data_IF_705912238443
#
_entry.id   IF_705912238443
#
_cell.length_a   1.000
_cell.length_b   1.000
_cell.length_c   1.000
_cell.angle_alpha   90.00
_cell.angle_beta   90.00
_cell.angle_gamma   90.00
#
_symmetry.space_group_name_H-M   'P 1'
#
loop_
_entity.id
_entity.type
_entity.pdbx_description
1 polymer ?
#
# COMPACT_ATOMS: atom_id res chain seq x y z
N UNK A 1 -39.69 -3.76 -58.12
CA UNK A 1 -38.24 -3.54 -58.29
C UNK A 1 -38.52 -1.77 -57.36
N UNK A 2 -39.25 -0.67 -57.08
CA UNK A 2 -38.99 0.83 -56.45
C UNK A 2 -38.83 -0.76 -54.72
N UNK A 3 -40.13 -0.77 -55.06
CA UNK A 3 -40.80 -1.04 -53.29
C UNK A 3 -39.90 -2.64 -52.85
N UNK A 4 -39.23 -3.13 -53.15
CA UNK A 4 -38.25 -4.59 -53.47
C UNK A 4 -36.68 -3.96 -52.80
N UNK A 5 -36.63 -3.09 -53.08
CA UNK A 5 -35.33 -2.11 -53.19
C UNK A 5 -35.17 -1.34 -51.55
N UNK A 6 -36.84 -1.17 -51.41
CA UNK A 6 -37.07 -0.16 -50.59
C UNK A 6 -36.92 -0.74 -48.96
N UNK A 7 -37.42 -2.31 -48.63
CA UNK A 7 -37.80 -3.44 -47.87
C UNK A 7 -36.33 -3.69 -46.98
N UNK A 8 -35.40 -4.14 -48.80
CA UNK A 8 -34.02 -4.55 -48.53
C UNK A 8 -33.27 -3.36 -47.85
N UNK A 9 -33.52 -2.50 -47.85
CA UNK A 9 -32.57 -1.54 -47.61
C UNK A 9 -32.80 -1.22 -45.74
N UNK A 10 -34.61 -1.02 -45.59
CA UNK A 10 -34.53 -1.34 -43.87
C UNK A 10 -34.67 -2.27 -43.14
N UNK A 11 -34.38 -3.39 -43.79
CA UNK A 11 -34.07 -4.62 -43.44
C UNK A 11 -32.30 -5.02 -42.92
N UNK A 12 -31.40 -4.16 -43.93
CA UNK A 12 -30.23 -4.07 -43.47
C UNK A 12 -29.73 -3.39 -42.55
N UNK A 13 -31.28 -2.33 -42.32
CA UNK A 13 -30.47 -1.16 -41.28
C UNK A 13 -31.26 -1.83 -40.03
N UNK A 14 -32.13 -2.24 -39.90
CA UNK A 14 -32.69 -2.94 -38.79
C UNK A 14 -31.19 -4.02 -38.22
N UNK A 15 -31.09 -4.90 -39.28
CA UNK A 15 -30.12 -5.84 -38.84
C UNK A 15 -28.65 -5.20 -38.47
N UNK A 16 -28.15 -4.07 -39.04
CA UNK A 16 -27.07 -3.22 -38.37
C UNK A 16 -27.19 -2.75 -37.06
N UNK A 17 -28.25 -2.35 -36.84
CA UNK A 17 -29.20 -2.10 -35.28
C UNK A 17 -28.70 -2.49 -34.17
N UNK A 18 -29.35 -3.93 -34.65
CA UNK A 18 -29.30 -5.37 -34.19
C UNK A 18 -28.20 -5.87 -33.59
N UNK A 19 -27.09 -5.90 -34.43
CA UNK A 19 -25.67 -6.16 -33.87
C UNK A 19 -24.94 -5.22 -33.44
N UNK A 20 -25.36 -3.90 -33.52
CA UNK A 20 -24.53 -2.76 -32.54
C UNK A 20 -24.97 -3.31 -31.07
N UNK A 21 -26.31 -3.46 -31.12
CA UNK A 21 -26.99 -3.28 -29.25
C UNK A 21 -26.77 -4.69 -29.47
N UNK A 22 -26.22 -5.77 -29.61
CA UNK A 22 -25.66 -7.34 -29.55
C UNK A 22 -23.99 -7.10 -29.00
N UNK A 23 -23.54 -6.40 -29.33
CA UNK A 23 -21.87 -6.19 -29.61
C UNK A 23 -22.02 -4.76 -28.40
N UNK A 24 -22.87 -4.28 -27.78
CA UNK A 24 -23.08 -3.42 -26.86
C UNK A 24 -23.26 -4.01 -25.38
N UNK A 25 -24.21 -5.17 -25.70
CA UNK A 25 -24.55 -6.08 -24.59
C UNK A 25 -23.35 -6.82 -24.35
N UNK A 26 -22.48 -7.66 -25.52
CA UNK A 26 -21.52 -8.34 -25.28
C UNK A 26 -20.08 -7.69 -24.16
N UNK A 27 -19.98 -6.44 -24.90
CA UNK A 27 -19.30 -5.48 -23.92
C UNK A 27 -19.30 -5.07 -22.33
N UNK A 28 -20.78 -4.92 -22.09
CA UNK A 28 -21.05 -4.79 -20.84
C UNK A 28 -21.20 -6.34 -20.41
N UNK A 29 -21.19 -7.28 -20.38
CA UNK A 29 -20.89 -8.34 -19.68
C UNK A 29 -19.90 -9.03 -19.34
N UNK A 30 -18.87 -8.32 -20.61
CA UNK A 30 -17.35 -8.26 -20.43
C UNK A 30 -16.72 -8.25 -19.40
N UNK A 31 -17.08 -6.76 -19.34
CA UNK A 31 -16.69 -5.59 -18.18
C UNK A 31 -17.79 -6.20 -16.88
N UNK A 32 -18.91 -6.78 -16.79
CA UNK A 32 -19.17 -6.72 -15.56
C UNK A 32 -18.37 -7.91 -14.85
N UNK A 33 -18.42 -8.96 -15.60
CA UNK A 33 -17.30 -10.71 -15.66
C UNK A 33 -16.18 -9.46 -14.67
N UNK A 34 -15.16 -8.88 -16.09
CA UNK A 34 -13.95 -8.45 -15.11
C UNK A 34 -14.27 -7.72 -13.77
N UNK A 35 -15.58 -7.09 -13.52
CA UNK A 35 -15.35 -6.29 -12.48
C UNK A 35 -16.07 -7.23 -10.91
N UNK A 36 -16.65 -8.67 -11.56
CA UNK A 36 -16.82 -9.58 -10.66
C UNK A 36 -15.67 -9.53 -10.08
N UNK A 37 -14.70 -10.66 -11.15
CA UNK A 37 -13.84 -11.06 -11.09
C UNK A 37 -12.70 -10.30 -9.75
N UNK A 38 -12.30 -9.12 -10.30
CA UNK A 38 -11.66 -8.08 -9.33
C UNK A 38 -12.43 -8.19 -7.89
N UNK A 39 -13.30 -7.81 -8.18
CA UNK A 39 -14.27 -7.74 -6.40
C UNK A 39 -14.13 -9.14 -5.71
N UNK A 40 -14.17 -10.31 -6.20
CA UNK A 40 -14.48 -11.45 -5.66
C UNK A 40 -12.64 -11.79 -5.26
N UNK A 41 -11.39 -11.56 -5.70
CA UNK A 41 -10.10 -11.86 -5.96
C UNK A 41 -9.56 -11.17 -4.92
N UNK A 42 -10.23 -9.79 -4.51
CA UNK A 42 -9.37 -8.62 -3.16
C UNK A 42 -9.70 -8.69 -2.58
N UNK A 43 -11.31 -9.55 -2.05
CA UNK A 43 -11.19 -10.16 -0.84
C UNK A 43 -11.66 -11.71 -0.35
N UNK A 44 -11.27 -12.51 -1.46
CA UNK A 44 -11.18 -13.95 -1.28
C UNK A 44 -9.90 -14.56 -1.24
N UNK A 45 -9.64 -15.18 -0.32
CA UNK A 45 -8.12 -16.25 -0.42
C UNK A 45 -8.70 -17.78 -1.46
N UNK A 46 -9.40 -18.01 -1.37
CA UNK A 46 -10.07 -19.48 -1.86
C UNK A 46 -10.49 -19.73 -3.00
N UNK A 47 -10.32 -20.71 -3.67
CA UNK A 47 -10.93 -20.96 -4.71
C UNK A 47 -12.52 -21.24 -4.35
N UNK A 48 -13.26 -20.89 -5.52
CA UNK A 48 -14.86 -20.92 -5.27
C UNK A 48 -14.98 -22.13 -6.54
N UNK A 49 -16.57 -23.12 -6.40
CA UNK A 49 -17.07 -23.94 -7.11
C UNK A 49 -17.98 -23.95 -7.70
N UNK A 50 -18.88 -22.83 -7.24
CA UNK A 50 -20.34 -22.74 -7.13
C UNK A 50 -20.47 -21.43 -7.18
N UNK A 51 -21.89 -21.35 -8.11
CA UNK A 51 -22.58 -19.27 -7.89
C UNK A 51 -22.69 -19.03 -6.25
N UNK A 52 -23.52 -20.07 -5.73
CA UNK A 52 -23.80 -19.77 -4.29
C UNK A 52 -22.27 -19.03 -3.35
N UNK A 53 -21.55 -20.21 -3.69
CA UNK A 53 -19.94 -19.59 -3.27
C UNK A 53 -19.52 -18.16 -3.52
N UNK A 54 -19.82 -18.05 -4.50
CA UNK A 54 -19.63 -16.80 -5.07
C UNK A 54 -20.87 -15.54 -4.21
N UNK A 55 -21.71 -16.03 -4.83
CA UNK A 55 -22.64 -14.69 -4.13
C UNK A 55 -22.49 -14.91 -2.09
N UNK A 56 -22.12 -15.83 -2.04
CA UNK A 56 -21.65 -15.98 -0.09
C UNK A 56 -20.45 -15.05 0.00
N UNK A 57 -19.58 -15.35 -0.05
CA UNK A 57 -18.46 -14.10 -0.58
C UNK A 57 -19.01 -13.12 -0.90
N UNK A 58 -19.69 -12.35 -2.04
CA UNK A 58 -20.28 -11.17 -2.34
C UNK A 58 -20.68 -10.14 -0.93
N UNK A 59 -21.65 -11.44 -0.18
CA UNK A 59 -22.55 -10.97 0.95
C UNK A 59 -21.79 -10.67 1.94
N UNK A 60 -20.68 -11.17 2.13
CA UNK A 60 -19.63 -11.31 3.38
C UNK A 60 -19.06 -9.86 2.96
N UNK A 61 -18.63 -9.44 1.99
CA UNK A 61 -18.10 -8.11 1.39
C UNK A 61 -19.20 -7.31 1.67
N UNK A 62 -20.45 -7.36 1.31
CA UNK A 62 -21.26 -6.15 1.64
C UNK A 62 -21.47 -6.02 3.05
N UNK A 63 -21.15 -6.93 4.23
CA UNK A 63 -21.57 -6.69 5.59
C UNK A 63 -20.34 -5.97 6.24
N UNK A 64 -19.22 -6.29 5.69
CA UNK A 64 -18.09 -4.96 5.53
C UNK A 64 -18.09 -3.86 5.76
N UNK A 65 -18.71 -3.51 5.32
CA UNK A 65 -19.59 -1.83 5.12
C UNK A 65 -18.78 -1.03 3.74
N UNK A 66 -17.46 -2.13 3.01
CA UNK A 66 -16.76 -1.59 2.38
C UNK A 66 -17.74 -1.44 1.03
N UNK A 67 -18.02 0.01 0.45
CA UNK A 67 -18.69 0.03 -0.53
C UNK A 67 -17.73 1.03 -1.63
N UNK A 68 -17.02 -0.09 -2.45
CA UNK A 68 -16.22 0.01 -3.81
C UNK A 68 -16.68 -0.28 -4.72
N UNK A 69 -16.98 1.69 -5.28
CA UNK A 69 -17.33 2.24 -6.48
C UNK A 69 -16.57 2.05 -7.90
N UNK A 70 -17.13 1.27 -8.68
CA UNK A 70 -16.28 1.57 -10.05
C UNK A 70 -16.40 2.68 -10.85
N UNK A 71 -16.00 3.31 -11.45
CA UNK A 71 -16.83 4.25 -12.51
C UNK A 71 -15.79 4.00 -13.75
N UNK A 72 -17.34 3.37 -14.45
CA UNK A 72 -16.71 3.25 -15.90
C UNK A 72 -16.62 5.09 -16.94
N UNK A 73 -15.47 4.78 -17.11
CA UNK A 73 -15.03 6.32 -17.70
C UNK A 73 -15.33 6.75 -19.04
N UNK A 74 -15.72 5.79 -19.85
CA UNK A 74 -16.86 5.52 -21.21
C UNK A 74 -18.26 5.91 -20.82
N UNK A 75 -18.63 5.32 -19.93
CA UNK A 75 -20.17 5.62 -19.39
C UNK A 75 -20.57 6.76 -18.91
N UNK A 76 -19.88 7.36 -17.53
CA UNK A 76 -19.96 7.49 -16.52
C UNK A 76 -20.68 7.12 -15.27
N UNK A 77 -20.91 5.55 -15.56
CA UNK A 77 -22.00 4.91 -14.76
C UNK A 77 -21.19 4.12 -13.62
N UNK A 78 -21.25 4.36 -12.42
CA UNK A 78 -20.94 3.88 -11.14
C UNK A 78 -21.88 2.35 -11.18
N UNK A 79 -20.37 1.61 -10.95
CA UNK A 79 -20.81 0.12 -10.53
C UNK A 79 -20.64 0.12 -9.45
N UNK A 80 -21.82 -0.53 -8.22
CA UNK A 80 -21.78 -0.78 -6.97
C UNK A 80 -21.60 -2.41 -6.40
N UNK A 81 -21.21 -2.53 -5.57
CA UNK A 81 -21.47 -4.16 -5.01
C UNK A 81 -22.99 -4.55 -5.47
N UNK A 82 -24.02 -3.58 -5.16
CA UNK A 82 -25.11 -4.53 -5.65
C UNK A 82 -25.21 -4.88 -6.82
N UNK A 83 -24.88 -4.03 -7.65
CA UNK A 83 -25.23 -4.53 -9.24
C UNK A 83 -23.92 -5.41 -9.65
N UNK A 84 -22.86 -6.18 -8.94
CA UNK A 84 -22.13 -7.17 -9.41
C UNK A 84 -23.52 -8.61 -8.97
N UNK A 85 -23.95 -8.33 -7.54
CA UNK A 85 -24.76 -9.26 -7.06
C UNK A 85 -25.54 -9.78 -7.51
N UNK A 86 -26.53 -8.62 -8.24
CA UNK A 86 -27.50 -8.76 -9.30
C UNK A 86 -27.12 -9.41 -10.44
N UNK A 87 -26.05 -9.32 -11.03
CA UNK A 87 -25.43 -9.41 -12.27
C UNK A 87 -24.84 -11.13 -11.89
N UNK A 88 -24.70 -11.41 -11.12
CA UNK A 88 -24.09 -12.97 -10.69
C UNK A 88 -25.14 -13.96 -10.50
N UNK A 89 -25.87 -13.19 -9.63
CA UNK A 89 -27.42 -13.41 -9.37
C UNK A 89 -28.32 -14.25 -10.99
N UNK A 90 -28.11 -12.88 -11.63
CA UNK A 90 -29.30 -13.02 -12.69
C UNK A 90 -28.39 -14.01 -13.53
N UNK A 91 -27.54 -14.03 -14.01
CA UNK A 91 -26.25 -14.65 -14.50
C UNK A 91 -26.74 -15.98 -15.25
N UNK A 92 -26.39 -16.33 -16.63
CA UNK A 92 -26.46 -18.10 -17.24
C UNK A 92 -24.99 -18.63 -16.15
N UNK A 93 -25.57 -20.06 -16.55
CA UNK A 93 -24.25 -20.81 -16.27
C UNK A 93 -23.43 -20.77 -16.73
N UNK A 94 -23.24 -20.45 -18.20
CA UNK A 94 -22.23 -20.00 -18.89
C UNK A 94 -21.27 -19.13 -18.03
N UNK A 95 -22.03 -17.86 -17.89
CA UNK A 95 -21.65 -16.88 -17.46
C UNK A 95 -21.53 -16.96 -15.45
N UNK A 96 -21.42 -17.45 -15.03
CA UNK A 96 -20.78 -18.18 -13.77
C UNK A 96 -19.99 -18.56 -13.96
N UNK A 97 -19.47 -19.88 -14.88
CA UNK A 97 -18.48 -20.71 -15.42
C UNK A 97 -17.21 -19.75 -15.85
N UNK A 98 -17.76 -18.99 -16.49
CA UNK A 98 -16.93 -17.67 -17.46
C UNK A 98 -15.92 -17.28 -15.96
N UNK A 99 -16.79 -16.67 -14.92
CA UNK A 99 -16.32 -15.91 -13.45
C UNK A 99 -16.03 -17.09 -12.52
N UNK A 100 -15.96 -17.95 -12.16
CA UNK A 100 -15.55 -18.83 -11.56
C UNK A 100 -13.94 -19.45 -12.48
N UNK A 101 -14.00 -19.74 -13.39
CA UNK A 101 -12.77 -19.99 -14.13
C UNK A 101 -11.59 -18.74 -14.02
N UNK A 102 -11.95 -17.86 -13.77
CA UNK A 102 -11.44 -16.48 -14.09
C UNK A 102 -10.89 -15.89 -12.71
N UNK A 103 -11.67 -16.13 -11.80
CA UNK A 103 -11.63 -15.78 -10.17
C UNK A 103 -10.23 -17.04 -9.72
N UNK A 104 -10.34 -18.26 -10.12
CA UNK A 104 -9.93 -19.36 -9.55
C UNK A 104 -8.10 -19.04 -10.10
N UNK A 105 -8.86 -19.15 -11.75
CA UNK A 105 -7.32 -18.73 -12.54
C UNK A 105 -6.35 -17.67 -11.75
N UNK A 106 -6.82 -16.21 -11.11
CA UNK A 106 -6.47 -15.01 -10.57
C UNK A 106 -5.95 -15.49 -9.48
N UNK A 107 -6.53 -16.13 -8.73
CA UNK A 107 -6.43 -17.07 -7.65
C UNK A 107 -5.19 -17.73 -7.14
N UNK A 108 -5.02 -18.86 -7.89
CA UNK A 108 -3.61 -19.45 -8.55
C UNK A 108 -2.23 -18.40 -8.35
N UNK A 109 -2.61 -17.83 -9.46
CA UNK A 109 -1.37 -16.85 -9.89
C UNK A 109 -1.11 -15.81 -8.75
N UNK A 110 -2.09 -15.54 -8.13
CA UNK A 110 -1.92 -14.79 -6.49
C UNK A 110 -1.23 -15.39 -5.41
N UNK A 111 -1.74 -17.03 -5.45
CA UNK A 111 -0.76 -18.06 -4.57
C UNK A 111 0.77 -18.26 -4.59
N UNK A 112 0.65 -18.58 -6.60
CA UNK A 112 1.95 -19.08 -6.66
C UNK A 112 2.98 -17.81 -6.56
N UNK A 113 2.47 -16.26 -6.92
CA UNK A 113 3.27 -15.26 -6.68
C UNK A 113 3.69 -15.03 -4.31
N UNK A 114 2.71 -15.15 -3.95
CA UNK A 114 2.53 -14.99 -2.75
C UNK A 114 3.84 -16.36 -1.67
N UNK A 115 4.22 -17.42 -2.79
CA UNK A 115 4.90 -18.67 -2.68
C UNK A 115 6.14 -18.46 -2.73
N UNK A 116 6.59 -17.62 -3.90
CA UNK A 116 7.64 -16.88 -4.26
C UNK A 116 8.10 -15.95 -3.59
N UNK A 117 7.40 -14.99 -2.38
CA UNK A 117 7.24 -13.52 -1.74
C UNK A 117 7.91 -14.67 -0.48
N UNK A 118 6.72 -15.41 0.02
CA UNK A 118 7.67 -16.25 1.33
C UNK A 118 9.00 -16.73 0.69
N UNK A 119 9.24 -17.70 0.37
CA UNK A 119 10.66 -17.87 0.23
C UNK A 119 11.78 -16.92 -0.33
N UNK A 120 11.62 -15.90 -1.10
CA UNK A 120 12.16 -14.66 -1.12
C UNK A 120 12.24 -13.79 0.70
N UNK A 121 10.98 -13.52 1.37
CA UNK A 121 11.26 -13.09 2.38
C UNK A 121 12.10 -13.99 3.47
N UNK A 122 11.99 -15.46 3.61
CA UNK A 122 12.70 -16.61 4.46
C UNK A 122 14.35 -16.30 4.23
N UNK A 123 14.87 -15.80 2.19
CA UNK A 123 15.91 -15.93 2.45
C UNK A 123 16.86 -14.57 2.90
N UNK A 124 15.53 -13.86 2.68
CA UNK A 124 16.82 -12.49 2.89
C UNK A 124 16.94 -11.94 4.22
N UNK A 125 15.79 -12.80 5.17
CA UNK A 125 15.99 -12.36 6.61
C UNK A 125 16.44 -13.88 7.39
N UNK A 126 17.12 -14.91 7.16
CA UNK A 126 17.66 -15.50 6.91
C UNK A 126 19.20 -15.07 8.57
N UNK A 127 19.86 -13.82 7.70
CA UNK A 127 20.60 -13.59 8.33
C UNK A 127 20.40 -11.83 8.45
N UNK A 128 19.32 -11.90 8.82
CA UNK A 128 19.44 -10.28 8.79
C UNK A 128 19.52 -9.58 10.41
N UNK A 129 20.40 -8.91 10.28
CA UNK A 129 20.32 -7.83 12.21
C UNK A 129 19.42 -7.53 12.65
N UNK A 130 19.21 -7.12 13.92
CA UNK A 130 17.81 -7.00 14.32
C UNK A 130 17.50 -5.52 13.75
N UNK A 131 16.13 -5.39 13.54
CA UNK A 131 15.76 -3.88 12.55
C UNK A 131 16.24 -4.02 11.60
N UNK A 132 17.14 -4.98 10.93
CA UNK A 132 16.83 -5.11 9.16
C UNK A 132 16.05 -5.96 8.41
N UNK A 133 15.23 -7.03 9.21
CA UNK A 133 14.25 -7.81 8.61
C UNK A 133 13.72 -6.93 7.54
N UNK A 134 13.46 -7.42 6.60
CA UNK A 134 12.30 -7.92 5.34
C UNK A 134 11.23 -8.01 5.16
N UNK A 135 9.86 -7.60 4.77
CA UNK A 135 8.77 -7.52 4.79
C UNK A 135 8.26 -7.61 3.97
N UNK A 136 7.58 -8.74 3.15
CA UNK A 136 7.00 -8.17 1.66
C UNK A 136 5.66 -8.31 1.93
N UNK A 137 4.73 -6.73 1.78
CA UNK A 137 3.69 -6.40 2.22
C UNK A 137 2.45 -7.20 0.62
N UNK A 138 3.00 -6.66 -0.40
CA UNK A 138 2.22 -7.20 -2.00
C UNK A 138 3.32 -7.57 -2.24
N UNK A 139 3.43 -8.51 -3.59
CA UNK A 139 3.76 -9.34 -4.20
C UNK A 139 2.64 -10.10 -5.41
N UNK A 140 3.01 -8.86 -6.64
CA UNK A 140 2.17 -9.56 -7.57
C UNK A 140 3.00 -9.84 -8.91
N UNK A 141 2.81 -10.63 -9.74
CA UNK A 141 3.35 -10.88 -11.31
C UNK A 141 2.55 -10.25 -12.34
N UNK A 142 2.73 -9.45 -12.96
CA UNK A 142 2.14 -8.37 -13.72
C UNK A 142 2.93 -8.97 -15.46
N UNK A 143 3.76 -9.72 -15.64
CA UNK A 143 4.32 -10.06 -17.00
C UNK A 143 4.87 -11.63 -16.58
N UNK A 144 5.76 -12.00 -17.56
CA UNK A 144 6.79 -13.20 -17.25
C UNK A 144 7.97 -12.75 -16.40
N UNK A 145 8.44 -11.62 -16.35
CA UNK A 145 9.56 -10.84 -15.34
C UNK A 145 9.21 -9.46 -15.10
N UNK A 146 7.63 -9.03 -14.92
CA UNK A 146 7.40 -8.32 -14.57
C UNK A 146 6.79 -8.15 -12.86
N UNK A 147 7.23 -7.60 -12.05
CA UNK A 147 6.95 -8.15 -10.72
C UNK A 147 6.68 -6.57 -9.84
N UNK A 148 5.34 -6.80 -9.28
CA UNK A 148 5.00 -5.54 -8.25
C UNK A 148 5.16 -5.83 -6.83
N UNK A 149 5.74 -4.97 -6.18
CA UNK A 149 6.39 -5.29 -4.72
C UNK A 149 6.08 -3.66 -3.96
N UNK A 150 5.30 -4.37 -2.60
CA UNK A 150 5.80 -3.61 -1.64
C UNK A 150 6.43 -3.92 -0.56
N UNK A 151 7.36 -3.74 0.06
CA UNK A 151 8.28 -4.05 0.46
C UNK A 151 9.23 -3.47 1.36
N UNK A 152 9.68 -3.96 3.28
CA UNK A 152 9.96 -2.91 3.90
C UNK A 152 11.29 -3.64 3.94
N UNK A 153 12.32 -3.09 3.89
CA UNK A 153 13.67 -3.36 4.51
C UNK A 153 13.73 -2.65 5.60
N UNK A 154 14.56 -3.06 6.57
CA UNK A 154 14.90 -2.21 7.73
C UNK A 154 13.54 -1.17 7.87
N UNK A 155 14.23 -0.03 8.16
CA UNK A 155 12.46 1.41 8.51
C UNK A 155 12.25 1.93 7.40
N UNK A 156 12.54 1.19 6.07
CA UNK A 156 12.20 1.65 4.77
C UNK A 156 11.06 1.16 3.89
N UNK A 157 9.74 1.21 3.39
CA UNK A 157 9.39 0.92 2.68
C UNK A 157 9.22 1.31 1.55
N UNK A 158 9.05 0.49 0.36
CA UNK A 158 9.10 0.83 -1.07
C UNK A 158 7.69 0.19 -1.91
N UNK A 159 7.32 1.00 -2.63
CA UNK A 159 6.40 0.37 -3.46
C UNK A 159 6.74 0.60 -4.78
N UNK A 160 7.62 -0.52 -5.89
CA UNK A 160 7.67 -0.30 -7.27
C UNK A 160 8.21 -1.51 -7.94
N UNK A 161 8.05 -1.16 -9.09
CA UNK A 161 7.79 -2.44 -10.52
C UNK A 161 9.43 -2.73 -10.00
N UNK A 162 9.30 -4.22 -10.71
CA UNK A 162 10.71 -4.94 -10.72
C UNK A 162 11.12 -5.51 -12.21
N UNK A 163 11.49 -5.44 -12.92
CA UNK A 163 11.74 -6.53 -14.50
C UNK A 163 12.91 -7.03 -13.84
N UNK A 164 12.85 -8.01 -14.10
CA UNK A 164 14.14 -9.74 -14.01
C UNK A 164 13.45 -10.77 -13.26
N UNK A 165 14.11 -11.60 -12.34
CA UNK A 165 14.29 -12.69 -11.74
C UNK A 165 14.00 -12.56 -10.11
N UNK A 166 13.32 -13.58 -9.27
CA UNK A 166 13.54 -13.48 -8.23
C UNK A 166 14.78 -13.19 -7.48
N UNK A 167 15.56 -13.91 -8.25
CA UNK A 167 17.45 -14.26 -7.87
C UNK A 167 17.92 -12.86 -7.86
N UNK A 168 17.91 -11.71 -8.86
CA UNK A 168 18.08 -10.52 -9.41
C UNK A 168 17.07 -10.00 -7.92
N UNK A 169 15.73 -9.58 -7.87
CA UNK A 169 15.18 -9.09 -7.06
C UNK A 169 16.04 -9.37 -5.64
N UNK A 170 16.35 -10.69 -5.45
CA UNK A 170 16.74 -10.83 -3.78
C UNK A 170 18.06 -9.71 -3.65
N UNK A 171 19.37 -9.63 -4.87
CA UNK A 171 20.34 -8.92 -4.74
C UNK A 171 19.95 -7.69 -4.70
N UNK A 172 18.95 -7.31 -5.23
CA UNK A 172 18.52 -6.01 -5.42
C UNK A 172 18.16 -5.48 -3.97
N UNK A 173 17.44 -6.32 -2.90
CA UNK A 173 17.39 -5.70 -1.36
C UNK A 173 18.18 -6.45 -0.37
N UNK A 174 19.31 -7.33 -1.02
CA UNK A 174 19.90 -7.19 0.11
C UNK A 174 21.24 -6.07 -0.30
N UNK A 175 21.24 -5.30 -1.10
CA UNK A 175 22.04 -4.19 -1.61
C UNK A 175 21.56 -3.00 -0.59
N UNK A 176 19.98 -2.79 -0.81
CA UNK A 176 19.39 -1.74 -0.27
C UNK A 176 19.53 -2.10 1.56
N UNK A 177 19.39 -3.42 2.03
CA UNK A 177 19.65 -3.61 3.51
C UNK A 177 21.55 -3.39 3.69
N UNK A 178 22.46 -3.78 2.84
CA UNK A 178 23.84 -3.59 3.68
C UNK A 178 24.16 -1.59 3.64
N UNK A 179 23.44 -1.04 2.29
CA UNK A 179 23.21 0.46 2.34
C UNK A 179 22.62 0.93 4.20
N UNK A 180 21.55 0.25 4.37
CA UNK A 180 20.97 0.49 5.47
C UNK A 180 21.94 0.28 7.37
N UNK A 181 22.22 -1.07 6.71
CA UNK A 181 23.68 -1.54 7.62
C UNK A 181 24.50 -0.60 7.72
N UNK A 182 25.17 0.58 7.00
CA UNK A 182 26.27 1.54 7.36
C UNK A 182 25.32 2.51 8.37
N UNK A 183 24.19 2.97 8.37
CA UNK A 183 23.45 3.77 8.92
C UNK A 183 23.58 3.71 10.73
N UNK A 184 24.72 4.17 10.78
CA UNK A 184 24.94 4.43 12.50
C UNK A 184 24.46 5.23 13.44
N UNK A 185 23.79 5.52 13.69
CA UNK A 185 23.15 7.05 14.61
C UNK A 185 23.73 7.03 16.04
N UNK A 186 24.95 7.95 16.27
CA UNK A 186 25.47 8.40 17.82
C UNK A 186 24.45 8.90 18.45
N UNK A 187 23.82 8.62 20.11
CA UNK A 187 22.91 9.33 21.17
C UNK A 187 24.07 10.74 21.22
N UNK A 188 23.43 11.54 21.59
CA UNK A 188 24.20 13.11 21.24
C UNK A 188 24.47 12.93 22.52
N UNK A 189 24.50 12.54 23.70
CA UNK A 189 24.27 12.71 24.97
C UNK A 189 25.52 11.69 25.88
N UNK A 190 25.55 10.57 25.10
CA UNK A 190 26.45 9.84 25.82
C UNK A 190 27.31 9.03 24.44
N UNK A 191 26.79 9.23 23.23
CA UNK A 191 28.18 8.82 22.34
C UNK A 191 27.34 7.21 21.78
N UNK A 192 26.41 6.52 22.38
CA UNK A 192 26.68 5.11 22.01
C UNK A 192 26.07 4.96 20.83
N UNK A 193 26.17 4.39 20.01
CA UNK A 193 26.21 3.68 18.72
C UNK A 193 25.13 2.47 18.55
N UNK A 194 23.95 3.20 17.54
CA UNK A 194 22.92 2.06 17.78
C UNK A 194 22.89 2.16 15.65
N UNK A 195 22.83 1.18 15.49
CA UNK A 195 22.19 0.88 13.87
C UNK A 195 20.92 1.36 13.75
N UNK A 196 20.65 2.91 13.27
CA UNK A 196 19.39 3.33 12.74
C UNK A 196 17.94 2.70 13.03
N UNK A 197 18.02 1.84 11.92
CA UNK A 197 17.26 1.10 12.19
C UNK A 197 16.53 0.34 13.08
N UNK A 198 17.34 0.07 14.29
CA UNK A 198 17.34 -1.28 15.06
C UNK A 198 16.47 0.03 16.34
N UNK A 199 17.47 1.35 16.42
CA UNK A 199 16.86 2.25 17.32
C UNK A 199 15.28 2.59 16.78
N UNK A 200 15.30 3.04 15.61
CA UNK A 200 13.62 3.60 15.26
C UNK A 200 12.90 2.42 15.30
N UNK A 201 12.81 1.58 15.39
CA UNK A 201 11.82 0.04 15.48
C UNK A 201 11.78 -0.44 17.52
N UNK A 202 12.77 -0.35 18.04
CA UNK A 202 13.25 -1.62 18.93
C UNK A 202 13.36 -0.28 20.24
N UNK A 203 13.95 0.20 20.14
CA UNK A 203 14.60 1.68 21.45
C UNK A 203 13.60 2.89 21.71
N UNK A 204 12.73 2.90 22.56
CA UNK A 204 11.89 3.89 23.07
C UNK A 204 13.79 4.66 23.79
N UNK A 205 14.51 4.56 24.34
CA UNK A 205 15.29 4.88 24.93
C UNK A 205 16.60 4.26 24.47
N UNK A 206 18.20 5.28 24.50
CA UNK A 206 18.92 5.25 25.01
C UNK A 206 19.39 4.49 25.89
N UNK A 207 20.67 4.54 26.49
CA UNK A 207 20.96 3.81 27.81
C UNK A 207 21.58 5.18 29.02
N UNK A 208 21.43 6.14 28.62
CA UNK A 208 21.54 7.25 29.07
C UNK A 208 20.63 8.20 29.31
N UNK A 209 19.64 7.36 29.26
CA UNK A 209 17.99 8.28 29.84
C UNK A 209 17.67 9.04 28.63
N UNK A 210 18.09 8.72 27.51
CA UNK A 210 17.69 9.76 26.57
C UNK A 210 16.49 9.39 25.72
N UNK A 211 15.68 10.22 25.39
CA UNK A 211 14.15 9.81 24.36
C UNK A 211 14.13 9.51 23.51
N UNK A 212 14.10 8.35 22.51
CA UNK A 212 14.28 8.18 21.08
C UNK A 212 12.90 8.61 20.40
N UNK A 213 13.03 9.52 19.65
CA UNK A 213 11.52 9.94 18.85
C UNK A 213 12.05 9.76 17.13
N UNK A 214 10.98 9.49 16.71
CA UNK A 214 10.92 9.07 15.44
C UNK A 214 9.79 9.90 14.28
N UNK A 215 9.87 9.98 13.23
CA UNK A 215 8.76 10.36 12.62
C UNK A 215 7.84 9.26 11.88
N UNK A 216 6.27 8.95 12.20
CA UNK A 216 5.97 7.92 11.52
C UNK A 216 5.29 8.41 10.36
N UNK A 217 4.88 9.65 10.20
CA UNK A 217 4.23 10.14 9.23
C UNK A 217 4.37 11.76 8.89
N UNK A 218 4.37 12.35 7.98
CA UNK A 218 4.64 13.46 7.76
C UNK A 218 3.77 14.47 6.71
N UNK A 219 3.50 15.71 6.83
CA UNK A 219 2.66 15.86 5.72
C UNK A 219 2.96 17.91 5.72
N UNK A 220 3.77 17.78 4.59
CA UNK A 220 3.98 19.90 4.75
C UNK A 220 5.40 20.34 5.54
N UNK A 221 5.72 19.11 6.27
CA UNK A 221 7.00 19.42 7.42
C UNK A 221 6.36 19.12 8.34
N UNK A 222 4.68 19.27 8.72
CA UNK A 222 4.35 18.66 10.29
C UNK A 222 4.52 17.00 10.28
N UNK A 223 4.63 16.75 11.33
CA UNK A 223 4.75 15.34 12.32
C UNK A 223 3.94 15.30 13.19
N UNK A 224 2.99 14.26 13.77
CA UNK A 224 2.73 13.94 14.90
C UNK A 224 3.71 14.62 16.33
N UNK A 225 4.96 13.72 16.05
CA UNK A 225 6.30 13.87 16.89
C UNK A 225 6.47 15.21 17.30
N UNK A 226 6.85 15.96 16.00
CA UNK A 226 7.43 17.12 16.74
C UNK A 226 6.39 18.05 16.89
N UNK A 227 5.11 17.79 17.20
CA UNK A 227 3.82 18.55 17.85
C UNK A 227 3.98 18.24 19.16
N UNK A 228 4.06 16.68 19.54
CA UNK A 228 4.26 16.12 20.90
C UNK A 228 5.14 16.95 21.44
N UNK A 229 6.32 16.74 20.87
CA UNK A 229 7.74 17.60 21.49
C UNK A 229 7.60 19.18 22.13
N UNK A 230 7.23 20.09 20.92
CA UNK A 230 6.83 20.93 21.44
C UNK A 230 6.01 21.23 22.51
N UNK A 231 4.47 20.91 22.58
CA UNK A 231 3.79 20.47 23.34
C UNK A 231 4.24 20.49 24.78
N UNK A 232 4.78 19.55 25.05
CA UNK A 232 5.67 18.98 26.23
C UNK A 232 6.40 19.45 26.93
N UNK A 233 7.36 19.78 25.86
CA UNK A 233 8.50 21.16 26.32
C UNK A 233 8.18 21.94 26.65
N UNK A 234 7.12 22.71 25.94
CA UNK A 234 6.87 23.91 26.47
C UNK A 234 5.65 24.29 27.39
N UNK A 235 4.73 22.63 27.61
CA UNK A 235 4.03 22.68 28.67
C UNK A 235 4.94 22.67 29.92
N UNK A 236 6.05 21.86 30.05
CA UNK A 236 6.87 21.89 31.05
C UNK A 236 7.72 22.49 31.81
N UNK A 237 7.97 23.43 30.72
CA UNK A 237 8.46 25.12 31.05
C UNK A 237 7.68 26.05 31.43
N UNK A 238 6.06 25.69 30.90
CA UNK A 238 5.03 26.76 31.61
C UNK A 238 5.11 28.29 30.41
N UNK A 239 5.75 27.70 29.29
CA UNK A 239 5.51 29.15 28.49
C UNK A 239 4.50 28.34 27.21
N UNK A 240 4.20 28.98 26.47
CA UNK A 240 3.28 28.75 25.11
C UNK A 240 3.98 28.40 24.03
N UNK A 241 3.54 27.59 23.16
CA UNK A 241 3.98 27.32 22.20
C UNK A 241 3.82 28.14 21.32
N UNK A 242 4.93 28.54 20.33
CA UNK A 242 5.23 29.90 19.99
C UNK A 242 3.89 29.70 18.12
N UNK A 243 4.06 30.66 17.55
CA UNK A 243 2.54 30.89 16.72
C UNK A 243 3.38 30.38 15.41
N UNK A 244 4.55 30.49 15.10
CA UNK A 244 5.09 29.94 13.70
C UNK A 244 6.39 29.03 14.28
N UNK A 245 5.75 27.95 15.38
CA UNK A 245 6.83 27.16 15.69
C UNK A 245 7.06 25.48 14.92
N UNK A 246 6.01 25.36 13.43
CA UNK A 246 6.32 24.70 12.14
C UNK A 246 7.64 25.40 11.64
N UNK A 247 7.56 26.62 11.72
CA UNK A 247 8.84 27.23 11.23
C UNK A 247 10.60 27.55 11.45
N UNK A 248 10.05 26.75 12.94
CA UNK A 248 11.18 26.72 13.88
C UNK A 248 11.75 25.70 13.86
N UNK A 249 13.47 25.21 14.00
CA UNK A 249 13.75 23.51 14.67
C UNK A 249 13.41 23.46 16.12
N UNK A 250 13.03 22.70 16.34
CA UNK A 250 13.31 22.12 17.59
C UNK A 250 14.09 22.50 18.78
N UNK A 251 15.20 21.82 18.17
CA UNK A 251 16.60 21.80 18.17
C UNK A 251 17.96 22.75 18.68
N UNK A 252 16.78 23.77 17.63
CA UNK A 252 17.62 25.41 18.15
C UNK A 252 16.71 25.96 19.26
N UNK A 253 15.41 25.41 19.47
CA UNK A 253 14.58 26.21 20.69
C UNK A 253 14.83 25.41 22.20
N UNK A 254 15.03 24.13 21.94
CA UNK A 254 15.51 23.61 23.55
C UNK A 254 16.55 23.23 23.14
N UNK A 255 17.72 22.70 24.50
CA UNK A 255 18.89 22.49 24.33
C UNK A 255 19.22 21.08 24.87
N UNK A 256 17.95 20.36 24.95
CA UNK A 256 17.96 19.14 25.62
C UNK A 256 17.15 18.38 24.38
N UNK A 257 17.39 19.13 23.22
CA UNK A 257 16.48 18.39 22.22
C UNK A 257 17.77 18.28 21.34
N UNK A 258 17.64 16.93 20.69
CA UNK A 258 19.25 16.91 19.51
C UNK A 258 18.30 16.77 18.08
N UNK A 259 18.77 17.15 17.48
CA UNK A 259 18.35 16.31 15.94
C UNK A 259 19.42 15.32 15.35
N UNK A 260 19.65 14.40 14.86
CA UNK A 260 20.34 13.35 14.17
C UNK A 260 19.81 13.04 13.13
N UNK A 261 19.41 13.80 11.69
CA UNK A 261 19.50 13.43 10.71
C UNK A 261 18.08 12.42 10.51
N UNK A 262 18.35 12.15 9.05
CA UNK A 262 17.38 10.99 8.36
C UNK A 262 18.36 9.83 8.10
N UNK A 263 19.55 9.68 8.18
CA UNK A 263 19.92 8.73 7.72
C UNK A 263 20.18 8.74 6.29
N UNK A 264 19.48 7.38 6.16
CA UNK A 264 19.14 6.42 4.92
C UNK A 264 17.49 6.58 4.67
N UNK A 265 16.91 6.73 5.73
CA UNK A 265 15.50 6.55 6.06
C UNK A 265 15.08 8.01 5.56
N UNK A 266 13.37 8.24 5.57
CA UNK A 266 13.16 9.19 4.94
C UNK A 266 12.52 10.14 6.09
N UNK A 267 12.31 9.34 7.34
CA UNK A 267 12.18 9.65 8.53
C UNK A 267 13.01 10.66 9.76
N UNK A 268 12.65 11.70 10.25
CA UNK A 268 13.64 12.46 10.92
C UNK A 268 13.69 11.94 12.60
N UNK A 269 14.72 11.86 12.90
CA UNK A 269 15.10 11.23 14.73
C UNK A 269 15.66 12.69 15.45
N UNK A 270 14.97 12.45 16.66
CA UNK A 270 15.59 13.18 17.61
C UNK A 270 16.29 12.52 19.10
N UNK A 271 16.65 12.76 19.57
CA UNK A 271 17.14 12.44 20.90
C UNK A 271 16.69 13.32 22.21
N UNK A 272 15.99 13.50 22.99
CA UNK A 272 15.43 14.30 24.00
C UNK A 272 15.85 13.54 25.65
N UNK A 273 16.28 14.35 26.12
CA UNK A 273 16.65 14.26 27.43
C UNK A 273 15.77 15.24 28.09
N UNK A 274 15.26 14.81 29.42
CA UNK A 274 14.89 15.67 30.64
C UNK A 274 15.75 15.75 31.55
N UNK A 275 15.89 17.12 32.37
CA UNK A 275 14.46 18.05 32.56
C UNK A 275 14.95 18.82 31.14
N UNK A 276 13.38 19.66 30.62
CA UNK A 276 13.47 20.70 29.64
C UNK A 276 13.90 21.78 29.97
N UNK A 277 14.69 22.21 28.94
CA UNK A 277 15.65 23.37 28.93
C UNK A 277 15.55 23.84 27.75
N UNK A 278 15.43 25.58 27.86
CA UNK A 278 15.52 26.43 26.70
C UNK A 278 16.94 26.87 26.35
N UNK A 279 16.99 26.57 24.93
CA UNK A 279 18.25 27.28 24.80
C UNK A 279 18.66 28.31 24.82
N UNK A 280 20.24 28.64 25.36
CA UNK A 280 20.51 29.53 25.93
C UNK A 280 20.71 30.64 24.80
N UNK A 281 20.40 32.01 24.64
CA UNK A 281 20.75 32.55 23.19
C UNK A 281 22.44 33.03 23.38
N UNK A 282 23.30 32.80 22.28
CA UNK A 282 24.58 32.89 22.28
C UNK A 282 24.66 34.78 22.22
N UNK A 283 25.10 34.60 23.78
CA UNK A 283 25.67 36.52 23.66
C UNK A 283 26.61 37.29 22.91
#
# INVERSE_FOLDING_TARGET
MKREKSDEADRKSLIRKLMRERKKLIKKRKRMIKIAVNYITDFCSKELNSREEILSVLKEIEKTGFDIRYLLVESGEEICLHDIIDFVSSASEETVKEILRKVNEKLRKMDEAWEIAMQLEKRLNKDAPAGLETEIHSFSKLGRDLWGIKVTVGANTYLFWFEGTPDELAEVLLEERREQEKDIVKCPFCEESHLRAYAMKYLDRCSCGARIVCESARSGGWSPELEMLWNEGCSTLGIPVPLEWQKIHIDKFFENVKYVGRGTTNWRMWFVKEPWQLKKQKS
#
